data_IF_178716353945
#
_entry.id   IF_178716353945
#
_cell.length_a   1.000
_cell.length_b   1.000
_cell.length_c   1.000
_cell.angle_alpha   90.00
_cell.angle_beta   90.00
_cell.angle_gamma   90.00
#
_symmetry.space_group_name_H-M   'P 1'
#
loop_
_entity.id
_entity.type
_entity.pdbx_description
1 polymer ?
#
# COMPACT_ATOMS: atom_id res chain seq x y z
N UNK A 1 -3.12 54.44 -0.67
CA UNK A 1 -3.71 53.15 -0.81
C UNK A 1 -3.44 51.98 -1.54
N UNK A 2 -2.75 52.34 -2.65
CA UNK A 2 -2.76 51.56 -3.64
C UNK A 2 -1.45 50.49 -3.58
N UNK A 3 -0.56 50.37 -2.78
CA UNK A 3 0.76 49.83 -2.86
C UNK A 3 0.25 48.48 -1.38
N UNK A 4 -0.68 48.51 -0.95
CA UNK A 4 -1.53 47.62 0.14
C UNK A 4 -1.94 46.20 -0.69
N UNK A 5 -2.47 46.81 -1.79
CA UNK A 5 -3.21 45.55 -2.58
C UNK A 5 -2.47 44.31 -3.33
N UNK A 6 -1.19 45.24 -3.56
CA UNK A 6 0.01 44.47 -4.36
C UNK A 6 0.29 43.47 -3.21
N UNK A 7 0.12 43.04 -2.33
CA UNK A 7 1.28 42.67 -1.29
C UNK A 7 0.06 41.25 -0.79
N UNK A 8 -1.16 41.71 -0.67
CA UNK A 8 -2.32 40.45 -0.84
C UNK A 8 -1.83 39.59 -2.05
N UNK A 9 -1.61 39.98 -3.24
CA UNK A 9 -1.70 38.84 -4.37
C UNK A 9 -0.78 37.90 -4.49
N UNK A 10 0.69 38.66 -3.83
CA UNK A 10 1.97 37.78 -3.41
C UNK A 10 1.85 36.67 -2.49
N UNK A 11 1.01 37.08 -1.49
CA UNK A 11 0.71 35.88 -0.58
C UNK A 11 -0.39 34.78 -0.97
N UNK A 12 -0.89 35.17 -1.48
CA UNK A 12 -1.88 33.76 -2.23
C UNK A 12 -1.46 32.55 -3.45
N UNK A 13 -0.01 33.17 -3.97
CA UNK A 13 0.49 32.58 -4.60
C UNK A 13 1.33 31.44 -4.37
N UNK A 14 2.02 31.62 -2.57
CA UNK A 14 2.31 30.66 -2.03
C UNK A 14 1.94 29.30 -1.45
N UNK A 15 0.45 29.18 -1.71
CA UNK A 15 -0.23 27.92 -0.75
C UNK A 15 -0.65 27.20 -1.79
N UNK A 16 -0.03 26.83 -3.66
CA UNK A 16 -0.44 26.09 -4.27
C UNK A 16 0.51 24.99 -5.05
N UNK A 17 1.64 24.83 -3.65
CA UNK A 17 2.77 23.52 -3.75
C UNK A 17 2.86 22.66 -2.76
N UNK A 18 1.89 21.55 -2.47
CA UNK A 18 2.48 20.64 -2.00
C UNK A 18 1.41 18.88 -2.54
N UNK A 19 0.90 19.25 -3.31
CA UNK A 19 0.14 17.86 -3.99
C UNK A 19 1.29 16.92 -3.80
N UNK A 20 2.06 16.97 -3.47
CA UNK A 20 3.02 15.49 -3.96
C UNK A 20 2.00 14.56 -3.02
N UNK A 21 1.79 13.20 -3.87
CA UNK A 21 1.09 12.26 -3.69
C UNK A 21 1.91 11.80 -1.88
N UNK A 22 1.01 12.15 -1.07
CA UNK A 22 1.21 11.80 0.38
C UNK A 22 1.17 10.32 0.35
N UNK A 23 2.54 9.78 0.40
CA UNK A 23 2.39 8.24 0.84
C UNK A 23 1.48 7.96 2.04
N UNK A 24 0.40 7.20 1.72
CA UNK A 24 -0.61 7.01 2.98
C UNK A 24 0.14 6.31 4.40
N UNK A 25 0.32 6.62 5.42
CA UNK A 25 0.70 6.02 6.21
C UNK A 25 0.01 4.78 6.60
N UNK A 26 0.98 3.75 7.44
CA UNK A 26 0.34 2.25 7.11
C UNK A 26 -0.65 2.16 8.29
N UNK A 27 -1.10 3.10 8.97
CA UNK A 27 -2.15 3.25 9.73
C UNK A 27 -3.34 3.12 8.67
N UNK A 28 -3.59 4.34 8.02
CA UNK A 28 -4.01 4.99 6.93
C UNK A 28 -4.84 3.66 5.69
N UNK A 29 -3.50 2.99 5.89
CA UNK A 29 -3.76 1.85 4.60
C UNK A 29 -4.51 0.64 5.31
N UNK A 30 -4.04 0.05 6.75
CA UNK A 30 -4.28 -0.56 7.16
C UNK A 30 -6.40 -0.50 7.25
N UNK A 31 -6.68 0.93 7.99
CA UNK A 31 -7.65 1.41 8.32
C UNK A 31 -8.98 1.31 6.70
N UNK A 32 -8.36 1.41 5.79
CA UNK A 32 -8.98 1.62 4.43
C UNK A 32 -9.13 0.00 3.95
N UNK A 33 -8.29 -1.03 4.55
CA UNK A 33 -8.86 -2.07 3.99
C UNK A 33 -9.62 -3.06 4.78
N UNK A 34 -9.81 -2.43 6.28
CA UNK A 34 -10.54 -3.04 6.80
C UNK A 34 -12.02 -2.46 6.89
N UNK A 35 -12.22 -1.07 6.21
CA UNK A 35 -13.48 -0.67 6.11
C UNK A 35 -14.28 -1.46 5.25
N UNK A 36 -13.18 -1.53 4.00
CA UNK A 36 -13.31 -2.01 2.82
C UNK A 36 -13.96 -3.60 2.90
N UNK A 37 -13.26 -4.59 3.49
CA UNK A 37 -13.81 -5.55 3.95
C UNK A 37 -14.55 -5.44 5.11
N UNK A 38 -15.09 -4.89 6.39
CA UNK A 38 -16.55 -4.68 6.79
C UNK A 38 -17.68 -4.27 6.33
N UNK A 39 -17.36 -3.65 4.74
CA UNK A 39 -18.64 -2.77 3.54
C UNK A 39 -18.57 -4.27 3.19
N UNK A 40 -18.17 -5.17 2.46
CA UNK A 40 -18.33 -5.95 1.66
C UNK A 40 -18.54 -7.32 2.42
N UNK A 41 -17.94 -7.62 3.50
CA UNK A 41 -17.85 -9.24 3.95
C UNK A 41 -19.47 -9.32 5.33
N UNK A 42 -20.41 -9.77 4.59
CA UNK A 42 -21.42 -10.06 5.60
C UNK A 42 -21.07 -11.33 6.67
N UNK A 43 -21.39 -10.62 8.05
CA UNK A 43 -20.99 -11.91 9.01
C UNK A 43 -22.40 -11.66 10.29
N UNK A 44 -22.70 -12.94 10.81
CA UNK A 44 -23.35 -12.61 11.52
C UNK A 44 -23.05 -12.28 12.98
N UNK A 45 -24.04 -12.20 13.56
CA UNK A 45 -23.53 -11.00 15.32
C UNK A 45 -22.58 -11.93 16.02
N UNK A 46 -22.42 -13.17 15.77
CA UNK A 46 -20.78 -13.66 17.01
C UNK A 46 -19.73 -13.70 15.91
N UNK A 47 -19.63 -14.23 14.70
CA UNK A 47 -18.58 -13.40 13.75
C UNK A 47 -18.27 -12.45 13.78
N UNK A 48 -19.20 -11.37 13.94
CA UNK A 48 -18.80 -10.51 13.79
C UNK A 48 -18.30 -9.69 15.37
N UNK A 49 -18.21 -10.03 16.22
CA UNK A 49 -17.76 -9.73 17.10
C UNK A 49 -16.47 -10.09 17.12
N UNK A 50 -16.20 -11.25 17.58
CA UNK A 50 -14.62 -12.19 17.33
C UNK A 50 -13.72 -12.46 15.75
N UNK A 51 -14.26 -11.60 14.78
CA UNK A 51 -13.56 -11.73 13.33
C UNK A 51 -13.10 -10.42 13.44
N UNK A 52 -12.97 -9.30 13.64
CA UNK A 52 -12.63 -8.09 13.13
C UNK A 52 -11.62 -8.03 13.79
N UNK A 53 -11.21 -8.13 15.06
CA UNK A 53 -10.21 -8.21 15.76
C UNK A 53 -8.93 -8.82 15.60
N UNK A 54 -9.60 -10.01 15.50
CA UNK A 54 -8.30 -10.98 14.52
C UNK A 54 -8.02 -10.54 13.01
N UNK A 55 -9.09 -10.17 12.36
CA UNK A 55 -8.24 -9.65 11.03
C UNK A 55 -7.70 -8.43 11.28
N UNK A 56 -8.22 -7.34 12.06
CA UNK A 56 -6.85 -6.17 12.50
C UNK A 56 -5.44 -6.64 12.98
N UNK A 57 -5.90 -7.28 13.59
CA UNK A 57 -4.16 -8.17 14.31
C UNK A 57 -3.58 -8.52 12.92
N UNK A 58 -4.14 -9.48 12.12
CA UNK A 58 -3.54 -9.91 10.68
C UNK A 58 -2.85 -8.37 9.85
N UNK A 59 -3.99 -7.43 9.54
CA UNK A 59 -3.38 -6.50 9.15
C UNK A 59 -2.40 -5.76 9.56
N UNK A 60 -2.07 -5.70 11.24
CA UNK A 60 -0.87 -4.97 11.62
C UNK A 60 -0.02 -6.06 11.79
N UNK A 61 0.11 -7.20 11.63
CA UNK A 61 1.33 -8.33 11.69
C UNK A 61 1.82 -8.50 9.89
N UNK A 62 0.69 -7.83 9.25
CA UNK A 62 1.07 -8.03 7.87
C UNK A 62 1.92 -6.62 7.31
N UNK A 63 1.13 -6.19 7.92
CA UNK A 63 2.11 -4.24 8.07
C UNK A 63 3.62 -3.98 8.64
N UNK A 64 3.76 -4.81 9.19
CA UNK A 64 5.02 -5.23 10.01
C UNK A 64 6.09 -5.49 9.36
N UNK A 65 5.38 -6.94 8.86
CA UNK A 65 6.63 -7.60 7.79
C UNK A 65 7.42 -6.57 7.05
N UNK A 66 6.33 -6.54 5.80
CA UNK A 66 6.48 -5.43 4.83
C UNK A 66 7.20 -3.76 5.31
N UNK A 67 7.13 -3.40 6.69
CA UNK A 67 8.14 -2.47 6.76
C UNK A 67 9.03 -2.81 7.08
N UNK A 68 9.47 -3.86 8.18
CA UNK A 68 10.42 -4.45 8.65
C UNK A 68 11.73 -5.08 7.06
N UNK A 69 11.14 -5.66 5.90
CA UNK A 69 11.86 -5.58 4.53
C UNK A 69 11.82 -4.33 4.07
N UNK A 70 11.49 -3.59 4.34
CA UNK A 70 11.76 -2.07 3.44
C UNK A 70 12.98 -1.35 4.41
N UNK A 71 12.87 -1.48 5.67
CA UNK A 71 13.96 -0.96 6.44
C UNK A 71 15.24 -1.64 6.30
N UNK A 72 15.62 -3.19 5.94
CA UNK A 72 16.44 -4.20 5.94
C UNK A 72 17.22 -3.64 4.58
N UNK A 73 16.02 -3.29 3.27
CA UNK A 73 16.81 -2.98 2.28
C UNK A 73 17.19 -1.53 2.40
N UNK A 74 16.64 -0.77 2.90
CA UNK A 74 17.41 0.59 3.41
C UNK A 74 18.41 1.00 3.63
N UNK A 75 18.82 -0.34 5.13
CA UNK A 75 20.39 -0.60 5.58
C UNK A 75 21.38 -1.02 4.22
N UNK A 76 20.61 -1.45 3.42
CA UNK A 76 22.16 -1.52 2.19
C UNK A 76 21.98 -0.50 0.88
N UNK A 77 21.23 0.59 1.24
CA UNK A 77 20.99 1.75 0.18
C UNK A 77 19.95 1.38 -0.82
N UNK A 78 19.17 0.39 -0.64
CA UNK A 78 18.21 -0.16 -1.78
C UNK A 78 17.05 0.57 -1.38
N UNK A 79 16.62 1.88 -1.96
CA UNK A 79 15.32 2.93 -1.56
C UNK A 79 14.33 2.26 -2.15
N UNK A 80 13.25 1.93 -1.99
CA UNK A 80 12.23 1.01 -3.04
C UNK A 80 11.65 2.08 -3.00
N UNK A 81 11.02 2.70 -4.03
CA UNK A 81 10.21 3.56 -4.44
C UNK A 81 8.42 2.41 -4.67
N UNK A 82 7.75 3.70 -5.07
CA UNK A 82 6.12 2.85 -5.29
C UNK A 82 6.34 1.43 -6.03
N UNK A 83 5.49 0.86 -5.81
CA UNK A 83 5.01 -0.37 -6.78
C UNK A 83 5.44 0.13 -7.90
N UNK A 84 5.92 -0.48 -8.74
CA UNK A 84 6.00 0.07 -10.43
C UNK A 84 6.90 0.96 -11.02
N UNK A 85 7.68 1.47 -9.76
CA UNK A 85 8.63 2.27 -9.96
C UNK A 85 10.49 1.73 -10.07
N UNK A 86 10.33 0.62 -9.61
CA UNK A 86 11.36 0.45 -9.42
C UNK A 86 12.38 -0.01 -10.31
N UNK A 87 11.84 -0.27 -11.81
CA UNK A 87 12.72 -0.71 -12.63
C UNK A 87 14.08 -0.41 -12.97
N UNK A 88 14.03 1.00 -13.08
CA UNK A 88 15.54 2.19 -13.07
C UNK A 88 16.12 1.93 -11.75
N UNK A 89 15.74 2.03 -10.41
CA UNK A 89 16.54 1.61 -9.66
C UNK A 89 17.00 0.11 -9.33
N UNK A 90 16.14 -0.72 -9.84
CA UNK A 90 17.15 -1.97 -9.82
C UNK A 90 17.92 -2.66 -10.61
N UNK A 91 17.94 -1.66 -12.07
CA UNK A 91 19.49 -1.56 -13.14
C UNK A 91 20.66 -0.70 -12.35
N UNK A 92 20.36 0.04 -11.78
CA UNK A 92 21.60 1.04 -10.89
C UNK A 92 21.99 -0.04 -9.63
N UNK A 93 21.09 -1.12 -9.13
CA UNK A 93 22.49 -2.04 -8.16
C UNK A 93 23.19 -2.79 -8.61
N UNK A 94 24.31 -3.01 -7.89
CA UNK A 94 25.55 -4.20 -7.71
C UNK A 94 24.86 -5.28 -7.67
N UNK A 95 25.18 -6.59 -8.28
CA UNK A 95 25.24 -8.08 -7.72
C UNK A 95 24.98 -8.17 -6.57
N UNK A 96 26.02 -7.48 -5.56
CA UNK A 96 25.34 -7.99 -4.18
C UNK A 96 24.45 -7.37 -3.48
N UNK A 97 23.76 -6.18 -4.19
CA UNK A 97 22.40 -5.54 -4.13
C UNK A 97 21.16 -6.07 -4.79
N UNK A 98 21.72 -7.10 -5.60
CA UNK A 98 20.49 -7.76 -6.26
C UNK A 98 20.80 -8.99 -5.66
N UNK A 99 21.59 -9.57 -5.04
CA UNK A 99 20.95 -10.74 -4.30
C UNK A 99 20.52 -10.41 -3.30
N UNK A 100 20.73 -9.63 -2.48
CA UNK A 100 20.21 -9.40 -1.28
C UNK A 100 19.05 -8.82 -1.49
N UNK A 101 18.52 -7.98 -2.17
CA UNK A 101 17.32 -7.74 -2.98
C UNK A 101 16.24 -9.25 -2.84
N UNK A 102 16.87 -9.96 -3.74
CA UNK A 102 16.38 -11.36 -4.03
C UNK A 102 15.45 -12.44 -2.71
N UNK A 103 17.17 -12.37 -1.75
CA UNK A 103 16.65 -13.05 -0.49
C UNK A 103 15.73 -12.19 0.65
N UNK A 104 16.12 -10.92 0.89
CA UNK A 104 14.78 -10.44 1.25
C UNK A 104 13.36 -10.66 1.05
N UNK A 105 13.16 -11.05 -0.52
CA UNK A 105 11.96 -10.56 -1.17
C UNK A 105 11.54 -12.50 -0.79
N UNK A 106 12.44 -13.00 -1.19
CA UNK A 106 12.00 -14.53 -0.16
C UNK A 106 11.59 -14.71 0.74
N UNK A 107 12.49 -14.30 1.92
CA UNK A 107 12.13 -14.09 3.41
C UNK A 107 10.58 -13.51 3.87
N UNK A 108 10.67 -12.18 3.27
CA UNK A 108 9.11 -11.87 3.08
C UNK A 108 8.03 -12.29 2.78
N UNK A 109 8.49 -13.23 1.39
CA UNK A 109 7.18 -13.86 0.93
C UNK A 109 6.65 -14.99 1.75
N UNK A 110 8.01 -15.59 2.58
CA UNK A 110 7.98 -16.50 3.43
C UNK A 110 7.30 -16.46 5.00
N UNK A 111 7.95 -14.92 5.35
CA UNK A 111 7.00 -14.89 6.38
C UNK A 111 5.57 -14.28 6.69
N UNK A 112 4.86 -13.90 5.27
CA UNK A 112 3.85 -13.60 4.61
C UNK A 112 2.75 -14.81 5.14
N UNK A 113 3.31 -16.11 4.01
CA UNK A 113 2.67 -17.25 4.00
C UNK A 113 2.58 -17.93 5.55
N UNK A 114 3.22 -17.51 6.14
CA UNK A 114 3.66 -18.46 7.88
C UNK A 114 2.00 -17.68 8.37
N UNK A 115 2.42 -16.22 7.84
CA UNK A 115 1.57 -15.51 9.50
C UNK A 115 -0.12 -15.52 8.23
N UNK A 116 -0.10 -15.94 6.92
CA UNK A 116 -1.50 -15.74 6.20
C UNK A 116 -1.78 -17.80 6.52
N UNK A 117 -0.97 -18.41 6.70
CA UNK A 117 -1.35 -19.96 7.55
C UNK A 117 -1.54 -20.06 9.07
N UNK A 118 -1.16 -19.18 9.98
CA UNK A 118 -1.38 -18.85 11.14
C UNK A 118 -2.62 -18.74 10.96
N UNK A 119 -3.10 -16.93 10.28
CA UNK A 119 -4.55 -16.70 10.42
C UNK A 119 -5.50 -17.56 9.91
N UNK A 120 -5.46 -18.11 9.06
CA UNK A 120 -6.58 -19.31 8.26
C UNK A 120 -6.75 -20.23 9.70
N UNK A 121 -6.17 -20.81 10.58
CA UNK A 121 -6.02 -21.30 11.51
C UNK A 121 -7.10 -21.22 12.34
N UNK A 122 -6.84 -19.53 12.94
CA UNK A 122 -7.86 -18.66 13.79
C UNK A 122 -9.43 -18.57 12.70
N UNK A 123 -9.24 -18.33 11.72
CA UNK A 123 -10.47 -17.83 10.55
C UNK A 123 -11.00 -19.04 10.84
N UNK A 124 -10.57 -20.07 10.46
CA UNK A 124 -11.69 -21.60 10.39
C UNK A 124 -12.34 -21.55 11.84
N UNK A 125 -11.88 -20.90 13.24
CA UNK A 125 -12.46 -21.38 14.62
C UNK A 125 -13.62 -20.57 14.56
N UNK A 126 -13.84 -19.75 13.83
CA UNK A 126 -14.77 -18.03 14.02
C UNK A 126 -15.98 -18.34 12.36
N UNK A 127 -15.34 -18.97 11.53
CA UNK A 127 -15.90 -18.51 10.51
C UNK A 127 -15.97 -19.82 9.69
N UNK A 128 -17.10 -19.99 8.77
CA UNK A 128 -17.45 -20.94 8.23
C UNK A 128 -17.01 -21.08 6.90
N UNK A 129 -16.56 -22.25 6.05
CA UNK A 129 -15.91 -22.46 4.90
C UNK A 129 -16.14 -21.00 4.03
N UNK A 130 -17.52 -21.17 3.42
CA UNK A 130 -17.96 -20.19 2.23
C UNK A 130 -17.50 -18.82 2.49
N UNK A 131 -17.86 -18.13 4.35
CA UNK A 131 -17.13 -16.81 4.61
C UNK A 131 -15.63 -16.96 4.42
N UNK A 132 -15.08 -17.94 4.53
CA UNK A 132 -13.67 -17.26 4.71
C UNK A 132 -13.60 -17.47 2.96
N UNK A 133 -13.57 -18.34 2.38
CA UNK A 133 -13.71 -18.29 0.59
C UNK A 133 -13.98 -16.66 0.22
N UNK A 134 -14.84 -16.02 0.59
CA UNK A 134 -15.59 -14.84 0.43
C UNK A 134 -14.72 -13.99 0.76
N UNK A 135 -13.82 -14.08 1.95
CA UNK A 135 -13.10 -13.20 2.49
C UNK A 135 -11.70 -13.53 1.47
N UNK A 136 -10.97 -14.38 1.39
CA UNK A 136 -10.30 -14.22 0.08
C UNK A 136 -10.23 -13.78 -1.02
N UNK A 137 -11.51 -13.93 -1.71
CA UNK A 137 -12.18 -13.39 -3.18
C UNK A 137 -12.00 -11.89 -2.86
N UNK A 138 -12.66 -11.05 -1.73
CA UNK A 138 -12.56 -9.76 -0.92
C UNK A 138 -11.31 -9.50 -1.38
N UNK A 139 -10.11 -10.11 -0.55
CA UNK A 139 -8.54 -9.66 -0.41
C UNK A 139 -7.98 -9.44 -2.20
N UNK A 140 -8.11 -10.24 -2.48
CA UNK A 140 -7.59 -10.02 -3.96
C UNK A 140 -8.52 -9.14 -4.79
N UNK A 141 -10.07 -8.49 -4.58
CA UNK A 141 -10.38 -7.72 -5.62
C UNK A 141 -9.56 -6.83 -4.78
N UNK A 142 -9.48 -6.59 -3.59
CA UNK A 142 -8.82 -5.21 -2.87
C UNK A 142 -7.59 -5.09 -3.53
N UNK A 143 -6.79 -5.90 -3.57
CA UNK A 143 -5.45 -5.54 -4.04
C UNK A 143 -5.17 -5.48 -5.33
N UNK A 144 -5.84 -6.15 -6.28
CA UNK A 144 -6.85 -5.52 -7.59
C UNK A 144 -6.95 -4.17 -8.12
N UNK A 145 -7.25 -3.58 -7.24
CA UNK A 145 -8.36 -1.86 -7.26
C UNK A 145 -7.24 -1.43 -6.35
N UNK A 146 -6.01 -1.61 -6.29
CA UNK A 146 -4.75 -0.79 -5.40
C UNK A 146 -4.01 -1.12 -6.42
N UNK A 147 -4.08 -1.61 -7.13
CA UNK A 147 -2.97 -1.98 -7.90
C UNK A 147 -3.05 -1.15 -8.76
N UNK A 148 -4.32 -0.82 -9.66
CA UNK A 148 -5.23 -0.58 -10.84
C UNK A 148 -4.67 1.60 -10.37
N UNK A 149 -5.58 1.69 -9.55
CA UNK A 149 -5.30 2.90 -8.89
C UNK A 149 -4.35 3.52 -8.86
N UNK A 150 -3.26 3.03 -8.39
CA UNK A 150 -1.62 3.44 -8.54
C UNK A 150 -1.07 3.67 -9.61
N UNK A 151 -1.71 2.44 -10.72
CA UNK A 151 -1.25 2.77 -12.40
C UNK A 151 -1.80 3.93 -12.79
N UNK A 152 -3.01 4.23 -12.61
CA UNK A 152 -3.70 5.41 -12.73
C UNK A 152 -2.82 6.82 -12.13
N UNK A 153 -2.85 6.85 -11.21
CA UNK A 153 -2.29 7.93 -10.31
C UNK A 153 -1.07 8.24 -11.18
N UNK A 154 -0.52 7.22 -11.23
CA UNK A 154 1.30 7.63 -12.06
C UNK A 154 1.00 7.95 -13.89
N UNK A 155 -0.02 7.46 -14.61
CA UNK A 155 -0.16 8.11 -15.71
C UNK A 155 -0.61 9.75 -15.69
N UNK A 156 -1.55 9.84 -14.86
CA UNK A 156 -1.33 11.44 -14.69
C UNK A 156 -0.42 12.18 -14.43
N UNK A 157 0.83 11.64 -13.30
CA UNK A 157 1.83 12.17 -12.99
C UNK A 157 2.79 12.65 -14.26
N UNK A 158 2.69 11.49 -15.02
CA UNK A 158 3.93 11.78 -16.43
C UNK A 158 2.97 12.38 -17.19
N UNK A 159 1.40 12.32 -17.44
CA UNK A 159 1.22 13.07 -18.30
C UNK A 159 1.41 15.00 -18.15
N UNK A 160 1.21 14.93 -16.43
CA UNK A 160 1.63 16.48 -16.10
C UNK A 160 3.00 16.87 -16.30
N UNK A 161 4.21 15.80 -16.19
CA UNK A 161 5.34 16.54 -16.12
C UNK A 161 6.00 16.47 -17.33
N UNK A 162 5.35 15.74 -18.42
CA UNK A 162 5.72 15.49 -20.30
C UNK A 162 4.34 15.98 -21.03
N UNK A 163 3.70 17.47 -20.79
CA UNK A 163 2.69 17.54 -21.28
C UNK A 163 2.68 17.43 -22.98
N UNK A 164 3.84 17.79 -23.51
CA UNK A 164 4.16 17.29 -25.08
C UNK A 164 4.21 16.17 -25.86
N UNK A 165 4.24 15.18 -25.16
CA UNK A 165 3.99 13.25 -25.63
C UNK A 165 2.23 12.97 -25.76
N UNK A 166 1.37 13.77 -26.50
CA UNK A 166 0.59 13.23 -27.25
C UNK A 166 0.89 11.96 -28.59
N UNK A 167 0.61 10.97 -28.22
CA UNK A 167 0.71 10.03 -29.47
C UNK A 167 0.65 10.71 -30.77
N UNK A 168 1.40 10.51 -31.61
CA UNK A 168 1.47 10.49 -33.33
C UNK A 168 0.99 9.29 -33.42
#
# INVERSE_FOLDING_TARGET
>A
MKKLWILLIVAALCASTSLFAQEKSPKTMIQERLTYMQKNLTLSGQENQSFWKVYEEYLNAEMKIMTTYRKNLEKQGIKLGAPGTNKEMIAKLNDKQLTYLQDQKFEMRKNILNLETSYYKKYKAILNPHTIQKLYDLEYKYKKTMTEKRKEVKKEDQMLVNPGKKKR
#
